data_IF_529371910125
#
_entry.id   IF_529371910125
#
_cell.length_a   1.000
_cell.length_b   1.000
_cell.length_c   1.000
_cell.angle_alpha   90.00
_cell.angle_beta   90.00
_cell.angle_gamma   90.00
#
_symmetry.space_group_name_H-M   'P 1'
#
loop_
_entity.id
_entity.type
_entity.pdbx_description
1 polymer ?
#
# COMPACT_ATOMS: atom_id res chain seq x y z
N UNK A 1 22.09 18.00 -0.55
CA UNK A 1 22.35 16.62 -1.15
C UNK A 1 21.63 15.63 -0.20
N UNK A 2 20.33 15.14 -0.89
CA UNK A 2 19.86 14.11 0.05
C UNK A 2 20.22 12.73 0.02
N UNK A 3 20.97 12.25 1.01
CA UNK A 3 22.15 11.47 1.18
C UNK A 3 20.73 10.35 0.77
N UNK A 4 21.30 9.16 0.16
CA UNK A 4 20.31 7.93 -0.36
C UNK A 4 20.24 7.30 0.96
N UNK A 5 18.61 7.39 1.69
CA UNK A 5 18.10 6.37 2.72
C UNK A 5 18.25 5.04 2.59
N UNK A 6 19.31 4.33 2.64
CA UNK A 6 19.12 3.13 2.36
C UNK A 6 18.42 2.35 3.43
N UNK A 7 17.55 1.47 2.96
CA UNK A 7 16.92 -0.12 4.34
C UNK A 7 17.92 -0.44 5.03
N UNK A 8 17.71 -0.62 6.53
CA UNK A 8 18.16 -1.04 7.21
C UNK A 8 17.32 -2.33 7.10
N UNK A 9 18.04 -3.66 7.80
CA UNK A 9 17.97 -4.67 7.77
C UNK A 9 15.98 -5.20 8.10
N UNK A 10 15.44 -4.78 8.84
CA UNK A 10 13.80 -4.72 9.20
C UNK A 10 12.94 -4.06 8.16
N UNK A 11 13.84 -3.43 7.37
CA UNK A 11 12.73 -2.77 6.60
C UNK A 11 13.56 -3.33 5.28
N UNK A 12 14.13 -3.94 5.17
CA UNK A 12 14.49 -5.05 4.58
C UNK A 12 13.76 -5.91 4.28
N UNK A 13 13.44 -6.96 5.22
CA UNK A 13 12.63 -7.90 5.36
C UNK A 13 11.33 -7.55 5.65
N UNK A 14 10.68 -6.47 5.81
CA UNK A 14 9.35 -5.71 5.76
C UNK A 14 9.27 -6.08 4.31
N UNK A 15 9.93 -5.17 3.74
CA UNK A 15 9.67 -5.31 1.74
C UNK A 15 9.50 -6.46 1.26
N UNK A 16 10.25 -7.58 1.86
CA UNK A 16 10.44 -8.87 1.11
C UNK A 16 9.21 -9.74 1.33
N UNK A 17 8.40 -9.42 2.61
CA UNK A 17 6.87 -9.97 3.60
C UNK A 17 5.98 -9.13 2.33
N UNK A 18 6.20 -8.03 2.26
CA UNK A 18 5.09 -7.00 1.37
C UNK A 18 4.83 -7.84 -0.22
N UNK A 19 6.18 -8.09 -0.69
CA UNK A 19 6.57 -8.45 -1.95
C UNK A 19 6.04 -9.75 -1.89
N UNK A 20 5.94 -10.89 -1.02
CA UNK A 20 5.70 -11.84 -0.99
C UNK A 20 3.80 -12.08 -0.99
N UNK A 21 3.12 -10.77 -0.91
CA UNK A 21 1.69 -10.97 -1.16
C UNK A 21 1.43 -11.31 -2.57
N UNK A 22 2.54 -10.91 -3.54
CA UNK A 22 1.60 -10.79 -4.85
C UNK A 22 1.34 -9.27 -5.16
N UNK A 23 0.88 -8.59 -5.57
CA UNK A 23 -0.05 -7.21 -6.17
C UNK A 23 -1.20 -7.21 -5.14
N UNK A 24 -0.93 -6.10 -4.40
CA UNK A 24 -2.23 -5.79 -3.69
C UNK A 24 -3.41 -5.53 -4.16
N UNK A 25 -3.31 -5.29 -5.80
CA UNK A 25 -4.78 -4.58 -6.40
C UNK A 25 -5.01 -5.77 -7.07
N UNK A 26 -4.34 -6.51 -8.08
CA UNK A 26 -4.52 -7.88 -8.80
C UNK A 26 -4.71 -9.16 -8.35
N UNK A 27 -3.87 -9.07 -7.28
CA UNK A 27 -3.18 -10.53 -6.27
C UNK A 27 -2.33 -10.85 -7.16
N UNK A 28 -2.17 -10.70 -8.49
CA UNK A 28 -0.67 -11.10 -9.49
C UNK A 28 0.58 -11.59 -8.19
N UNK A 29 0.82 -12.74 -8.88
CA UNK A 29 1.96 -13.41 -7.98
C UNK A 29 3.33 -13.31 -9.37
N UNK A 30 3.67 -13.04 -10.33
CA UNK A 30 4.22 -12.48 -11.20
C UNK A 30 5.42 -11.37 -10.84
N UNK A 31 6.16 -10.54 -11.82
CA UNK A 31 7.12 -9.83 -11.60
C UNK A 31 6.33 -8.70 -10.27
N UNK A 32 6.29 -8.88 -8.97
CA UNK A 32 5.90 -7.32 -8.10
C UNK A 32 7.14 -6.31 -7.94
N UNK A 33 6.20 -5.25 -7.99
CA UNK A 33 7.64 -3.83 -7.40
C UNK A 33 7.22 -3.53 -6.30
N UNK A 34 7.75 -2.83 -5.43
CA UNK A 34 7.58 -2.07 -4.17
C UNK A 34 7.67 -0.74 -4.71
N UNK A 35 6.27 -0.23 -4.60
CA UNK A 35 5.78 1.01 -5.10
C UNK A 35 6.54 2.01 -3.37
N UNK A 36 7.04 3.16 -3.16
CA UNK A 36 7.11 3.90 -2.25
C UNK A 36 5.87 4.92 -2.20
N UNK A 37 4.86 5.63 -1.57
CA UNK A 37 3.92 6.39 -1.86
C UNK A 37 4.16 7.84 -1.81
N UNK A 38 5.22 7.34 -0.29
CA UNK A 38 6.02 9.12 0.02
C UNK A 38 7.11 9.08 -0.16
N UNK A 39 7.87 8.27 -0.99
CA UNK A 39 9.02 8.40 -1.53
C UNK A 39 10.34 7.52 -0.58
N UNK A 40 10.87 7.43 -0.91
CA UNK A 40 11.96 6.45 -0.48
C UNK A 40 13.10 6.92 0.71
N UNK A 41 13.29 8.29 0.81
CA UNK A 41 13.74 9.25 1.80
C UNK A 41 12.88 9.65 2.34
N UNK A 42 11.43 9.40 2.36
CA UNK A 42 10.74 10.23 3.05
C UNK A 42 11.30 10.11 4.94
N UNK A 43 11.29 11.01 5.76
CA UNK A 43 11.35 11.05 6.90
C UNK A 43 10.72 12.28 7.42
N UNK A 44 9.90 11.69 8.61
CA UNK A 44 8.74 12.69 9.49
C UNK A 44 9.38 12.68 10.74
N UNK A 45 9.07 13.81 11.46
CA UNK A 45 10.03 13.65 12.79
C UNK A 45 11.14 12.67 13.22
N UNK A 46 11.98 13.32 11.97
CA UNK A 46 12.99 12.25 12.52
C UNK A 46 13.09 10.89 11.88
N UNK A 47 11.93 10.33 11.66
CA UNK A 47 12.16 8.90 11.84
C UNK A 47 12.05 8.61 10.27
N UNK A 48 12.45 7.50 9.36
CA UNK A 48 12.65 7.52 8.21
C UNK A 48 11.15 6.58 8.24
N UNK A 49 10.20 6.34 7.33
CA UNK A 49 8.91 6.31 7.07
C UNK A 49 8.80 5.62 5.68
N UNK A 50 10.01 6.11 4.37
CA UNK A 50 9.50 5.93 3.33
C UNK A 50 10.06 4.29 2.75
N UNK A 51 10.63 3.33 3.27
CA UNK A 51 11.07 1.94 3.36
C UNK A 51 9.76 1.31 4.18
N UNK A 52 8.94 2.09 5.33
CA UNK A 52 7.82 1.43 5.98
C UNK A 52 6.44 1.36 5.65
N UNK A 53 5.89 3.03 4.49
CA UNK A 53 5.01 2.97 3.76
C UNK A 53 5.58 2.41 2.57
N UNK A 54 5.21 0.96 1.91
CA UNK A 54 4.97 0.79 0.67
C UNK A 54 3.62 -0.80 0.22
N UNK A 55 4.09 -0.26 -0.93
CA UNK A 55 3.13 -1.31 -1.64
C UNK A 55 3.13 -2.57 -2.35
N UNK A 56 3.04 -3.66 -2.40
CA UNK A 56 3.43 -4.65 -3.62
C UNK A 56 2.49 -4.51 -4.65
N UNK A 57 3.11 -4.14 -6.12
CA UNK A 57 2.31 -3.52 -7.44
C UNK A 57 2.91 -4.49 -8.27
N UNK A 58 2.06 -4.88 -9.28
CA UNK A 58 2.69 -5.90 -10.69
C UNK A 58 3.14 -4.05 -11.32
N UNK A 59 4.12 -4.54 -12.23
CA UNK A 59 4.77 -3.53 -12.90
C UNK A 59 3.54 -2.68 -13.75
N UNK A 60 2.82 -2.59 -14.54
CA UNK A 60 1.65 -1.82 -15.02
C UNK A 60 1.18 -1.02 -13.84
N UNK A 61 0.21 -1.83 -12.89
CA UNK A 61 -0.25 -1.18 -11.99
C UNK A 61 0.52 -0.08 -11.29
N UNK A 62 1.86 -0.26 -10.78
CA UNK A 62 2.77 0.53 -10.55
C UNK A 62 2.99 1.72 -11.44
N UNK A 63 2.85 1.63 -12.59
CA UNK A 63 3.25 2.89 -13.59
C UNK A 63 1.79 3.59 -13.53
N UNK A 64 0.64 2.65 -13.36
CA UNK A 64 -0.47 3.60 -13.09
C UNK A 64 -0.33 4.39 -11.90
N UNK A 65 -0.25 4.02 -10.65
CA UNK A 65 -0.38 4.55 -9.49
C UNK A 65 1.09 5.88 -9.36
N UNK A 66 1.92 5.52 -9.93
CA UNK A 66 3.02 6.16 -10.09
C UNK A 66 3.36 7.56 -11.39
N UNK A 67 1.92 7.66 -11.92
CA UNK A 67 1.55 8.57 -12.82
C UNK A 67 0.65 9.45 -12.45
N UNK A 68 0.93 10.23 -13.08
CA UNK A 68 -0.58 11.52 -13.13
C UNK A 68 -1.60 11.06 -14.00
N UNK A 69 -1.69 9.86 -15.07
CA UNK A 69 -2.79 9.04 -15.63
C UNK A 69 -3.21 7.61 -14.42
N UNK A 70 -3.77 8.24 -13.39
CA UNK A 70 -4.30 7.49 -12.81
C UNK A 70 -6.00 7.33 -13.89
N UNK A 71 -6.02 6.36 -14.44
CA UNK A 71 -7.11 5.53 -15.14
C UNK A 71 -7.99 5.08 -13.76
N UNK A 72 -8.37 5.84 -13.15
CA UNK A 72 -9.28 5.34 -12.23
C UNK A 72 -10.57 4.27 -12.30
N UNK A 73 -10.78 3.93 -13.67
CA UNK A 73 -12.15 3.34 -13.85
C UNK A 73 -11.15 1.84 -14.29
N UNK A 74 -10.00 1.75 -14.69
CA UNK A 74 -9.15 0.47 -14.93
C UNK A 74 -8.80 -0.11 -13.52
N UNK A 75 -8.60 0.90 -12.22
CA UNK A 75 -8.06 0.68 -10.82
C UNK A 75 -9.49 0.38 -10.47
N UNK A 76 -10.24 0.96 -9.94
CA UNK A 76 -12.06 0.56 -9.90
C UNK A 76 -12.50 -1.26 -10.14
N UNK A 77 -12.03 -0.99 -11.94
CA UNK A 77 -12.67 -2.98 -12.44
C UNK A 77 -11.79 -3.59 -11.97
N UNK A 78 -10.34 -3.20 -11.91
CA UNK A 78 -9.01 -4.71 -11.22
C UNK A 78 -9.71 -4.97 -9.12
N UNK A 79 -9.66 -3.73 -8.92
CA UNK A 79 -10.52 -4.36 -7.40
C UNK A 79 -11.46 -4.56 -7.18
N UNK A 80 -12.52 -4.19 -8.21
CA UNK A 80 -13.87 -4.87 -7.87
C UNK A 80 -13.74 -6.84 -8.49
N UNK A 81 -12.79 -6.79 -9.79
CA UNK A 81 -12.97 -8.00 -10.24
C UNK A 81 -11.74 -8.96 -9.75
N UNK A 82 -10.98 -8.38 -9.18
CA UNK A 82 -9.59 -9.48 -9.28
C UNK A 82 -9.16 -9.34 -7.49
N UNK A 83 -10.51 -9.08 -6.39
CA UNK A 83 -9.51 -9.01 -4.85
C UNK A 83 -10.23 -10.19 -4.49
N UNK A 84 -9.59 -11.28 -5.06
CA UNK A 84 -8.74 -12.60 -4.19
C UNK A 84 -8.94 -12.09 -2.44
N UNK A 85 -8.14 -10.48 -2.66
CA UNK A 85 -8.06 -9.81 -0.79
C UNK A 85 -8.79 -9.25 -0.45
N UNK A 86 -10.34 -8.82 -2.01
CA UNK A 86 -11.03 -8.41 -0.79
C UNK A 86 -11.87 -9.19 -0.06
N UNK A 87 -12.31 -10.41 -0.71
CA UNK A 87 -12.94 -11.55 0.02
C UNK A 87 -12.11 -12.21 1.53
N UNK A 88 -11.14 -11.72 1.04
CA UNK A 88 -10.22 -12.16 2.78
C UNK A 88 -10.32 -10.92 3.46
N UNK A 89 -10.17 -10.30 2.50
CA UNK A 89 -10.43 -8.09 4.18
C UNK A 89 -11.79 -8.67 3.98
N UNK A 90 -12.67 -8.84 4.04
CA UNK A 90 -14.13 -8.77 3.98
C UNK A 90 -14.11 -9.90 5.15
N UNK A 91 -13.33 -11.05 4.88
CA UNK A 91 -13.32 -11.72 6.27
C UNK A 91 -13.08 -11.28 7.43
N UNK A 92 -12.02 -10.45 7.66
CA UNK A 92 -11.77 -9.70 8.67
C UNK A 92 -11.97 -8.80 8.79
N UNK A 93 -13.16 -8.96 9.87
CA UNK A 93 -14.44 -7.94 10.38
C UNK A 93 -13.91 -5.87 10.64
N UNK A 94 -12.53 -5.57 10.77
CA UNK A 94 -12.25 -4.47 11.06
C UNK A 94 -12.64 -4.04 9.60
N UNK A 95 -12.30 -4.26 8.45
CA UNK A 95 -12.05 -3.68 7.07
C UNK A 95 -13.12 -3.60 6.81
N UNK A 96 -14.60 -4.30 6.69
CA UNK A 96 -15.59 -4.44 5.98
C UNK A 96 -16.53 -3.64 5.88
N UNK A 97 -16.75 -2.27 6.47
CA UNK A 97 -17.17 -1.40 6.31
C UNK A 97 -17.21 -0.39 5.17
N UNK A 98 -15.33 -0.23 5.17
CA UNK A 98 -14.70 0.71 4.83
C UNK A 98 -14.28 0.26 3.05
N UNK A 99 -14.52 -0.85 3.00
CA UNK A 99 -14.25 -1.59 1.51
C UNK A 99 -15.87 -1.62 0.79
N UNK A 100 -16.94 -1.50 1.37
CA UNK A 100 -18.15 -1.08 0.59
C UNK A 100 -17.84 0.38 0.25
N UNK A 101 -17.88 1.36 0.91
CA UNK A 101 -17.24 2.78 0.86
C UNK A 101 -16.57 2.84 -0.66
N UNK A 102 -15.54 1.99 0.06
CA UNK A 102 -14.23 1.68 -1.14
C UNK A 102 -15.20 1.54 -2.80
N UNK A 103 -15.85 0.56 -2.83
CA UNK A 103 -16.55 -0.02 -4.02
C UNK A 103 -17.67 1.47 -4.73
N UNK A 104 -18.15 2.42 -3.82
CA UNK A 104 -18.91 3.08 -4.40
C UNK A 104 -18.05 4.67 -4.97
N UNK A 105 -16.78 4.50 -5.11
CA UNK A 105 -15.97 6.16 -4.79
C UNK A 105 -15.90 6.72 -6.09
N UNK A 106 -16.63 7.63 -6.97
CA UNK A 106 -16.17 9.04 -7.42
C UNK A 106 -15.22 9.29 -6.89
N UNK A 107 -14.66 9.41 -5.82
CA UNK A 107 -14.33 11.04 -5.36
C UNK A 107 -12.76 10.96 -4.29
N UNK A 108 -12.09 9.80 -4.54
CA UNK A 108 -10.93 9.34 -3.44
C UNK A 108 -9.74 9.97 -4.33
N UNK A 109 -9.00 10.68 -3.93
CA UNK A 109 -7.12 11.21 -4.41
C UNK A 109 -6.58 9.88 -4.17
N UNK A 110 -5.39 9.84 -5.44
CA UNK A 110 -4.43 9.27 -5.42
C UNK A 110 -3.94 8.62 -3.72
N UNK A 111 -3.82 9.52 -2.72
CA UNK A 111 -3.06 9.34 -1.36
C UNK A 111 -4.31 8.71 -0.78
N UNK A 112 -5.49 8.61 -0.73
CA UNK A 112 -6.33 7.82 -0.39
C UNK A 112 -6.26 6.52 -0.42
N UNK A 113 -6.15 6.58 -1.94
CA UNK A 113 -6.03 4.54 -2.53
C UNK A 113 -5.08 4.40 -1.82
N UNK A 114 -3.43 5.03 -1.53
CA UNK A 114 -2.62 4.44 -1.47
C UNK A 114 -2.23 4.46 -0.15
N UNK A 115 -2.88 4.68 0.86
CA UNK A 115 -3.10 4.59 2.47
C UNK A 115 -4.18 3.71 2.86
N UNK A 116 -5.46 3.65 1.98
CA UNK A 116 -6.13 2.27 2.11
C UNK A 116 -5.49 0.80 1.21
N UNK A 117 -4.86 0.91 0.52
CA UNK A 117 -3.90 -0.46 -0.34
C UNK A 117 -2.88 -0.93 1.27
N UNK A 118 -2.59 0.38 1.78
CA UNK A 118 -1.02 -0.20 2.75
C UNK A 118 -2.12 -1.03 4.07
N UNK A 119 -3.27 0.16 4.40
CA UNK A 119 -4.15 -0.92 5.37
C UNK A 119 -4.25 -2.13 5.27
N UNK A 120 -4.69 -2.71 3.65
CA UNK A 120 -4.71 -4.09 2.99
C UNK A 120 -3.83 -4.77 3.22
N UNK A 121 -2.23 -4.23 3.29
CA UNK A 121 -1.12 -4.89 3.32
C UNK A 121 -1.00 -5.03 4.87
N UNK A 122 -1.26 -4.26 5.96
CA UNK A 122 -1.24 -4.01 7.45
C UNK A 122 -1.89 -5.60 7.19
N UNK A 123 -3.33 -5.82 7.39
CA UNK A 123 -4.24 -6.19 8.05
C UNK A 123 -3.96 -7.77 7.20
N UNK A 124 -3.14 -8.31 6.28
CA UNK A 124 -2.51 -9.13 5.59
C UNK A 124 -1.23 -9.90 5.96
N UNK A 125 -0.66 -9.03 6.78
CA UNK A 125 0.71 -9.41 7.47
C UNK A 125 -0.04 -9.42 8.93
N UNK A 126 -0.97 -9.07 9.64
CA UNK A 126 -0.88 -8.54 11.02
C UNK A 126 -0.52 -9.10 12.07
N UNK A 127 0.15 -10.35 11.97
CA UNK A 127 0.57 -11.47 13.45
C UNK A 127 1.32 -10.29 14.32
N UNK A 128 2.20 -10.00 13.32
CA UNK A 128 3.05 -9.10 14.00
C UNK A 128 3.98 -7.89 12.96
N UNK A 129 3.23 -6.74 12.97
CA UNK A 129 3.91 -5.35 12.41
C UNK A 129 5.33 -5.36 12.70
N UNK A 130 6.61 -5.09 11.70
CA UNK A 130 7.75 -5.04 12.42
C UNK A 130 8.14 -3.49 12.67
N UNK A 131 7.44 -2.18 13.08
CA UNK A 131 7.28 -0.80 13.55
C UNK A 131 5.85 -0.93 14.25
N UNK A 132 6.17 0.15 14.83
CA UNK A 132 4.98 0.58 16.39
C UNK A 132 4.06 1.05 15.38
N UNK A 133 2.94 1.24 16.26
CA UNK A 133 1.63 2.31 16.34
C UNK A 133 1.82 3.62 15.62
N UNK A 134 3.14 3.92 15.71
CA UNK A 134 3.35 5.44 15.65
C UNK A 134 3.73 5.46 14.31
N UNK A 135 4.36 4.42 13.39
CA UNK A 135 4.39 4.55 11.74
C UNK A 135 3.10 4.53 11.61
N UNK A 136 2.13 3.24 11.87
CA UNK A 136 0.74 2.90 11.48
C UNK A 136 0.13 4.67 11.36
N UNK A 137 -0.17 5.03 12.59
CA UNK A 137 -0.97 5.77 12.97
C UNK A 137 -0.38 7.56 11.76
N UNK A 138 0.98 7.24 11.64
CA UNK A 138 1.43 8.71 10.74
C UNK A 138 1.23 8.24 9.37
N UNK A 139 1.37 6.88 8.81
CA UNK A 139 0.95 6.84 7.55
C UNK A 139 -0.11 7.15 7.00
N UNK A 140 -1.36 6.86 8.06
CA UNK A 140 -2.90 7.23 7.96
C UNK A 140 -2.93 8.57 7.77
N UNK A 141 -2.24 9.63 8.31
CA UNK A 141 -1.96 10.75 8.71
C UNK A 141 -1.38 11.70 7.65
N UNK A 142 -0.53 11.14 6.28
CA UNK A 142 0.02 11.19 5.41
C UNK A 142 -0.83 12.11 4.54
N UNK A 143 -0.23 13.57 4.42
CA UNK A 143 -0.98 14.71 3.91
C UNK A 143 -0.68 14.99 2.77
N UNK A 144 -0.46 13.84 1.49
CA UNK A 144 -0.14 14.44 0.31
C UNK A 144 -1.64 14.06 -0.68
#
# INVERSE_FOLDING_TARGET
MAGKVNPNAKEKAWREQVRGLGSIISGSKGVVEVHHPAGRTAIRNKEPIGHWFVLPLAPHEHTLIAGTDMDRGFIKTEIRAHSVYVDRLFQQSSLRGEIYDYCDLEIWGQHDLEKFLFRCVESLLSDELPYDEYISSFIQRWPR
#
